data_IF_485154735362
#
_entry.id   IF_485154735362
#
_cell.length_a   1.000
_cell.length_b   1.000
_cell.length_c   1.000
_cell.angle_alpha   90.00
_cell.angle_beta   90.00
_cell.angle_gamma   90.00
#
_symmetry.space_group_name_H-M   'P 1'
#
loop_
_entity.id
_entity.type
_entity.pdbx_description
1 polymer ?
#
# COMPACT_ATOMS: atom_id res chain seq x y z
N UNK A 1 19.99 1.14 39.72
CA UNK A 1 20.53 1.39 37.87
C UNK A 1 19.30 0.64 36.83
N UNK A 2 18.52 1.77 36.26
CA UNK A 2 17.22 1.48 35.86
C UNK A 2 17.48 0.69 34.39
N UNK A 3 16.58 -0.16 34.06
CA UNK A 3 17.12 -0.91 32.64
C UNK A 3 17.10 0.23 31.24
N UNK A 4 16.21 0.67 31.68
CA UNK A 4 16.46 2.29 31.06
C UNK A 4 17.48 2.74 29.94
N UNK A 5 18.57 2.95 31.37
CA UNK A 5 20.18 3.39 30.96
C UNK A 5 20.97 2.71 30.13
N UNK A 6 20.56 1.47 29.77
CA UNK A 6 21.27 0.47 29.38
C UNK A 6 20.96 0.81 27.66
N UNK A 7 19.93 0.79 27.75
CA UNK A 7 19.09 0.93 26.17
C UNK A 7 19.55 2.19 25.53
N UNK A 8 19.54 3.50 26.66
CA UNK A 8 20.17 4.47 26.29
C UNK A 8 21.35 4.51 25.16
N UNK A 9 22.45 4.01 25.44
CA UNK A 9 23.75 4.00 25.11
C UNK A 9 23.73 2.86 23.95
N UNK A 10 22.92 1.73 23.66
CA UNK A 10 22.92 0.63 22.40
C UNK A 10 22.93 2.15 21.09
N UNK A 11 23.83 1.21 20.57
CA UNK A 11 23.75 2.38 19.06
C UNK A 11 22.50 1.59 18.03
N UNK A 12 22.35 0.48 18.32
CA UNK A 12 20.99 -0.22 17.58
C UNK A 12 19.74 0.07 17.79
N UNK A 13 19.74 0.19 19.39
CA UNK A 13 18.58 1.42 19.96
C UNK A 13 18.40 2.24 19.37
N UNK A 14 18.73 3.12 19.83
CA UNK A 14 19.38 4.33 18.95
C UNK A 14 19.24 4.56 17.34
N UNK A 15 19.46 3.44 16.60
CA UNK A 15 19.02 3.49 15.44
C UNK A 15 17.63 2.95 15.39
N UNK A 16 17.12 1.83 15.65
CA UNK A 16 15.54 1.81 15.71
C UNK A 16 15.14 3.09 16.21
N UNK A 17 14.99 3.59 17.16
CA UNK A 17 14.18 4.61 17.80
C UNK A 17 14.10 5.89 16.68
N UNK A 18 15.55 5.72 16.18
CA UNK A 18 15.59 7.35 14.40
C UNK A 18 14.77 6.90 13.60
N UNK A 19 14.49 5.18 13.07
CA UNK A 19 14.28 4.72 12.22
C UNK A 19 12.43 5.12 12.15
N UNK A 20 12.46 4.14 13.42
CA UNK A 20 10.18 4.52 13.69
C UNK A 20 10.26 5.40 13.79
N UNK A 21 10.75 6.52 14.26
CA UNK A 21 10.27 7.82 15.02
C UNK A 21 10.11 8.68 13.22
N UNK A 22 11.45 8.57 12.11
CA UNK A 22 11.40 9.21 11.11
C UNK A 22 9.42 8.48 10.22
N UNK A 23 9.90 7.28 10.06
CA UNK A 23 8.78 7.01 9.76
C UNK A 23 7.14 7.07 10.58
N UNK A 24 7.49 7.24 11.98
CA UNK A 24 5.95 7.61 12.53
C UNK A 24 5.69 8.70 12.05
N UNK A 25 6.35 9.82 12.19
CA UNK A 25 6.22 10.98 12.00
C UNK A 25 6.11 11.22 10.27
N UNK A 26 6.61 10.58 9.30
CA UNK A 26 5.68 10.58 7.98
C UNK A 26 5.04 10.53 8.07
N UNK A 27 4.08 9.04 8.65
CA UNK A 27 3.03 8.47 8.47
C UNK A 27 2.05 9.66 9.11
N UNK A 28 2.29 10.33 10.24
CA UNK A 28 1.33 11.23 10.78
C UNK A 28 0.96 12.09 9.99
N UNK A 29 2.24 13.11 9.39
CA UNK A 29 1.63 14.02 8.68
C UNK A 29 0.69 13.93 6.91
N UNK A 30 1.75 12.56 7.02
CA UNK A 30 0.23 11.76 5.59
C UNK A 30 -1.36 11.29 5.91
N UNK A 31 -1.34 10.93 7.12
CA UNK A 31 -2.39 10.54 7.67
C UNK A 31 -3.78 12.35 8.12
N UNK A 32 -2.61 13.20 8.84
CA UNK A 32 -2.89 14.51 8.65
C UNK A 32 -3.82 15.18 7.49
N UNK A 33 -2.97 15.13 6.35
CA UNK A 33 -2.93 15.40 5.25
C UNK A 33 -4.42 14.95 4.71
N UNK A 34 -4.57 13.29 4.81
CA UNK A 34 -5.64 12.18 3.92
C UNK A 34 -7.09 13.20 5.10
N UNK A 35 -6.66 13.67 6.13
CA UNK A 35 -7.79 14.29 6.81
C UNK A 35 -8.73 15.66 5.75
N UNK A 36 -7.33 16.56 5.92
CA UNK A 36 -7.81 17.50 4.90
C UNK A 36 -8.01 17.07 3.97
N UNK A 37 -7.32 16.22 3.12
CA UNK A 37 -8.53 15.82 1.42
C UNK A 37 -9.60 15.56 2.35
N UNK A 38 -9.97 14.31 2.68
CA UNK A 38 -11.32 13.95 2.76
C UNK A 38 -12.58 15.32 3.36
N UNK A 39 -11.80 16.35 4.61
CA UNK A 39 -12.81 17.75 4.52
C UNK A 39 -12.86 18.54 3.30
N UNK A 40 -11.75 18.75 2.50
CA UNK A 40 -11.63 19.57 0.74
C UNK A 40 -12.88 18.95 0.31
N UNK A 41 -12.79 17.52 -0.06
CA UNK A 41 -13.53 16.58 -0.88
C UNK A 41 -14.54 16.78 -0.44
N UNK A 42 -15.00 16.44 0.79
CA UNK A 42 -16.59 16.22 1.35
C UNK A 42 -17.24 17.80 1.12
N UNK A 43 -16.54 18.77 1.06
CA UNK A 43 -16.81 20.08 0.99
C UNK A 43 -16.82 20.74 -0.45
N UNK A 44 -16.47 20.29 -1.45
CA UNK A 44 -16.49 20.54 -2.69
C UNK A 44 -17.35 19.60 -3.67
N UNK A 45 -17.96 17.90 -3.29
CA UNK A 45 -18.51 17.52 -3.90
C UNK A 45 -19.55 16.46 -3.02
N UNK A 46 -19.48 17.02 -1.64
CA UNK A 46 -20.40 16.96 -1.03
C UNK A 46 -20.24 15.06 -0.61
N UNK A 47 -20.88 14.44 0.52
CA UNK A 47 -20.89 13.58 1.28
C UNK A 47 -21.02 12.31 -0.14
N UNK A 48 -22.11 12.42 -0.22
CA UNK A 48 -22.18 11.35 -1.40
C UNK A 48 -21.42 11.17 -2.49
N UNK A 49 -20.44 11.93 -2.90
CA UNK A 49 -19.64 12.02 -4.23
C UNK A 49 -18.41 11.18 -3.28
N UNK A 50 -18.19 11.77 -2.12
CA UNK A 50 -16.82 10.87 -1.27
C UNK A 50 -17.00 9.66 -0.99
N UNK A 51 -18.45 9.51 -0.27
CA UNK A 51 -19.00 8.10 -0.24
C UNK A 51 -18.41 6.98 -1.69
N UNK A 52 -19.06 7.53 -2.42
CA UNK A 52 -18.84 6.72 -3.79
C UNK A 52 -16.93 6.83 -4.20
N UNK A 53 -16.46 7.84 -4.01
CA UNK A 53 -14.98 7.49 -3.89
C UNK A 53 -14.45 6.55 -3.29
N UNK A 54 -15.38 6.36 -1.55
CA UNK A 54 -14.70 5.12 -0.69
C UNK A 54 -14.83 3.51 -1.70
N UNK A 55 -15.92 3.48 -2.16
CA UNK A 55 -16.92 2.85 -2.55
C UNK A 55 -15.45 2.14 -3.69
N UNK A 56 -14.99 3.02 -4.68
CA UNK A 56 -14.17 2.39 -5.57
C UNK A 56 -12.95 2.37 -5.26
N UNK A 57 -12.44 3.19 -4.09
CA UNK A 57 -11.29 2.94 -3.61
C UNK A 57 -10.85 1.35 -2.63
N UNK A 58 -11.89 1.21 -1.74
CA UNK A 58 -12.40 -0.12 -0.95
C UNK A 58 -12.59 -0.77 -2.16
N UNK A 59 -13.15 -0.98 -2.81
CA UNK A 59 -13.60 -2.20 -3.54
C UNK A 59 -11.88 -2.75 -4.17
N UNK A 60 -11.16 -1.89 -5.00
CA UNK A 60 -9.99 -2.18 -5.71
C UNK A 60 -9.07 -2.80 -4.61
N UNK A 61 -9.07 -2.17 -3.18
CA UNK A 61 -7.93 -2.35 -2.21
C UNK A 61 -8.11 -3.92 -1.34
N UNK A 62 -9.73 -4.46 -1.80
CA UNK A 62 -10.43 -5.48 -1.38
C UNK A 62 -9.89 -6.26 -2.01
N UNK A 63 -10.07 -6.09 -3.62
CA UNK A 63 -9.85 -7.08 -4.68
C UNK A 63 -8.46 -7.21 -4.70
N UNK A 64 -7.32 -6.29 -4.55
CA UNK A 64 -5.71 -6.73 -4.80
C UNK A 64 -5.61 -7.33 -3.30
N UNK A 65 -6.47 -7.51 -1.95
CA UNK A 65 -5.90 -8.12 -0.89
C UNK A 65 -6.15 -9.22 -0.67
N UNK A 66 -7.59 -9.79 -1.48
CA UNK A 66 -8.05 -11.12 -1.88
C UNK A 66 -6.77 -11.91 -2.47
N UNK A 67 -5.68 -11.47 -3.57
CA UNK A 67 -4.69 -12.26 -3.97
C UNK A 67 -3.49 -11.49 -4.13
N UNK A 68 -3.45 -10.79 -2.99
CA UNK A 68 -2.22 -9.94 -2.36
C UNK A 68 -1.40 -11.19 -1.30
N UNK A 69 0.32 -11.71 -2.12
CA UNK A 69 0.76 -12.52 -1.35
C UNK A 69 1.63 -11.42 -0.36
N UNK A 70 1.82 -11.33 1.35
CA UNK A 70 2.62 -11.05 1.96
C UNK A 70 3.95 -11.18 1.53
N UNK A 71 4.59 -10.59 0.25
CA UNK A 71 5.70 -10.48 -0.36
C UNK A 71 6.91 -9.69 0.37
N UNK A 72 6.62 -8.80 1.14
CA UNK A 72 7.74 -8.47 1.50
C UNK A 72 8.18 -9.30 2.94
N UNK A 73 7.26 -10.16 3.71
CA UNK A 73 7.88 -10.87 4.80
C UNK A 73 8.52 -12.03 4.63
N UNK A 74 8.44 -12.14 2.94
CA UNK A 74 9.19 -13.43 1.82
C UNK A 74 10.50 -12.87 2.06
N UNK A 75 10.42 -11.77 1.60
CA UNK A 75 11.94 -10.95 1.17
C UNK A 75 12.66 -10.83 2.15
N UNK A 76 12.58 -10.17 3.18
CA UNK A 76 12.74 -10.18 4.91
C UNK A 76 13.39 -11.47 5.43
N UNK A 77 12.13 -12.27 4.99
CA UNK A 77 13.03 -13.85 5.92
C UNK A 77 13.77 -14.25 5.01
N UNK A 78 13.70 -14.32 3.68
CA UNK A 78 14.60 -15.67 3.26
C UNK A 78 15.61 -14.04 2.37
N UNK A 79 15.02 -13.38 1.72
CA UNK A 79 16.23 -12.60 1.10
C UNK A 79 17.35 -11.94 2.37
N UNK A 80 16.74 -11.73 3.33
CA UNK A 80 17.46 -10.74 4.46
C UNK A 80 18.27 -12.12 4.85
N UNK A 81 17.84 -13.87 4.62
CA UNK A 81 18.97 -14.21 5.57
C UNK A 81 19.65 -15.10 4.43
N UNK A 82 19.64 -14.77 2.94
CA UNK A 82 20.58 -15.32 1.91
C UNK A 82 21.70 -14.16 2.07
N UNK A 83 21.10 -12.93 2.28
CA UNK A 83 22.19 -12.00 1.96
C UNK A 83 23.23 -11.53 3.26
N UNK A 84 22.77 -12.34 4.28
CA UNK A 84 23.69 -12.37 5.99
C UNK A 84 24.46 -13.53 5.70
N UNK A 85 23.82 -14.28 5.03
CA UNK A 85 24.84 -15.83 4.29
C UNK A 85 26.13 -15.45 3.53
N UNK A 86 25.44 -14.25 2.84
CA UNK A 86 26.42 -13.89 1.37
C UNK A 86 26.20 -14.55 0.21
N UNK A 87 25.27 -15.29 0.83
CA UNK A 87 24.11 -16.06 -0.90
C UNK A 87 23.63 -14.99 -1.43
N UNK A 88 24.30 -13.94 -2.18
CA UNK A 88 23.93 -13.24 -2.91
C UNK A 88 23.23 -13.43 -4.15
N UNK A 89 23.12 -14.58 -5.13
CA UNK A 89 22.42 -15.31 -5.95
C UNK A 89 21.43 -15.94 -5.28
N UNK A 90 20.83 -16.67 -4.39
CA UNK A 90 20.05 -16.85 -3.95
C UNK A 90 19.05 -15.58 -3.45
N UNK A 91 19.47 -14.37 -2.80
CA UNK A 91 18.71 -13.61 -2.44
C UNK A 91 18.45 -12.76 -4.06
N UNK A 92 19.17 -12.45 -4.98
CA UNK A 92 18.42 -12.21 -5.69
C UNK A 92 17.44 -12.75 -6.74
N UNK A 93 17.59 -14.33 -6.37
CA UNK A 93 16.29 -15.03 -6.96
C UNK A 93 15.36 -15.16 -6.18
N UNK A 94 15.16 -14.92 -5.19
CA UNK A 94 13.61 -14.66 -4.23
C UNK A 94 13.10 -13.84 -3.91
N UNK A 95 14.23 -12.21 -4.72
CA UNK A 95 13.50 -11.50 -4.45
C UNK A 95 12.87 -10.83 -6.19
N UNK A 96 13.52 -11.33 -7.17
CA UNK A 96 12.81 -11.60 -8.21
C UNK A 96 11.75 -12.19 -7.92
N UNK A 97 11.39 -13.73 -8.02
CA UNK A 97 10.51 -14.08 -7.65
C UNK A 97 9.62 -13.89 -6.63
N UNK A 98 9.22 -12.88 -5.89
CA UNK A 98 8.56 -12.39 -5.30
C UNK A 98 8.32 -11.29 -6.03
N UNK A 99 8.68 -10.43 -6.85
CA UNK A 99 8.11 -8.90 -7.65
C UNK A 99 7.52 -9.60 -9.01
N UNK A 100 8.00 -10.74 -9.91
CA UNK A 100 7.38 -11.22 -10.60
C UNK A 100 6.23 -12.01 -9.95
N UNK A 101 5.97 -12.61 -8.88
CA UNK A 101 4.41 -13.18 -8.31
C UNK A 101 3.48 -11.81 -8.00
N UNK A 102 4.19 -11.04 -7.16
CA UNK A 102 3.08 -10.35 -7.09
C UNK A 102 3.23 -8.97 -8.33
N UNK A 103 3.81 -8.71 -9.07
CA UNK A 103 3.58 -8.23 -10.73
C UNK A 103 2.12 -9.33 -11.19
N UNK A 104 2.21 -10.69 -11.67
CA UNK A 104 1.29 -11.00 -11.88
C UNK A 104 0.03 -10.89 -11.06
N UNK A 105 -0.18 -11.44 -9.97
CA UNK A 105 -1.33 -11.53 -9.14
C UNK A 105 -2.05 -10.09 -9.35
N UNK A 106 -0.83 -8.57 -9.33
CA UNK A 106 -1.39 -7.22 -9.39
C UNK A 106 -2.05 -7.00 -10.90
N UNK A 107 -1.62 -7.85 -11.59
CA UNK A 107 -2.15 -7.91 -13.18
C UNK A 107 -3.61 -8.82 -13.07
N UNK A 108 -3.65 -9.85 -12.66
CA UNK A 108 -5.04 -10.12 -12.45
C UNK A 108 -5.71 -9.65 -11.69
N UNK A 109 -5.80 -9.18 -10.20
CA UNK A 109 -6.23 -8.13 -9.48
C UNK A 109 -6.76 -6.89 -10.25
N UNK A 110 -6.28 -6.84 -11.24
CA UNK A 110 -6.49 -5.50 -12.45
C UNK A 110 -7.92 -5.59 -13.12
N UNK A 111 -7.41 -7.21 -13.78
CA UNK A 111 -8.67 -7.65 -14.58
C UNK A 111 -10.09 -8.00 -13.75
N UNK A 112 -9.65 -8.68 -12.78
CA UNK A 112 -10.74 -9.01 -11.81
C UNK A 112 -11.71 -7.66 -11.91
N UNK A 113 -11.02 -6.33 -11.00
CA UNK A 113 -11.55 -5.08 -10.84
C UNK A 113 -12.33 -4.97 -11.88
N UNK A 114 -11.67 -4.49 -13.68
CA UNK A 114 -12.44 -4.58 -14.47
C UNK A 114 -13.40 -5.26 -15.39
N UNK A 115 -13.45 -6.31 -15.14
CA UNK A 115 -14.68 -7.39 -15.21
C UNK A 115 -15.65 -7.21 -14.47
N UNK A 116 -15.29 -6.94 -13.36
CA UNK A 116 -16.71 -7.17 -12.42
C UNK A 116 -17.04 -5.17 -12.17
N UNK A 117 -16.60 -4.24 -12.91
CA UNK A 117 -16.84 -2.73 -12.30
C UNK A 117 -18.26 -2.28 -12.41
N UNK A 118 -19.15 -3.59 -14.00
CA UNK A 118 -20.61 -3.23 -13.46
C UNK A 118 -20.99 -3.77 -12.63
N UNK A 119 -20.76 -5.18 -11.96
CA UNK A 119 -21.40 -5.69 -11.34
C UNK A 119 -21.42 -4.96 -9.88
N UNK A 120 -19.77 -4.03 -9.38
CA UNK A 120 -19.63 -3.20 -8.67
C UNK A 120 -20.49 -2.36 -8.68
N UNK A 121 -20.73 -1.31 -9.83
CA UNK A 121 -21.55 -0.20 -9.88
C UNK A 121 -22.98 -0.36 -9.41
N UNK A 122 -23.84 -1.70 -9.52
CA UNK A 122 -24.98 -2.23 -10.03
C UNK A 122 -25.12 -2.82 -7.90
N UNK A 123 -24.31 -3.02 -7.46
CA UNK A 123 -24.39 -3.70 -6.26
C UNK A 123 -23.88 -2.78 -5.04
N UNK A 124 -22.96 -2.25 -5.76
CA UNK A 124 -22.16 -1.46 -4.06
C UNK A 124 -22.56 0.25 -4.66
N UNK A 125 -22.06 0.52 -5.33
CA UNK A 125 -22.40 1.92 -5.83
C UNK A 125 -23.68 2.36 -5.71
N UNK A 126 -24.58 1.50 -6.73
CA UNK A 126 -25.85 2.39 -6.75
C UNK A 126 -26.38 3.10 -7.68
N UNK A 127 -24.99 3.52 -8.72
CA UNK A 127 -25.65 4.61 -9.07
C UNK A 127 -25.14 4.26 -10.39
N UNK A 128 -25.54 4.87 -11.61
CA UNK A 128 -25.81 4.06 -13.28
C UNK A 128 -24.51 4.94 -13.48
N UNK A 129 -23.83 4.44 -14.90
CA UNK A 129 -22.69 5.34 -15.15
C UNK A 129 -21.30 5.66 -14.67
N UNK A 130 -21.06 4.84 -13.30
CA UNK A 130 -19.89 4.95 -12.58
C UNK A 130 -18.87 3.56 -12.66
N UNK A 131 -19.14 3.04 -13.55
CA UNK A 131 -18.19 1.55 -13.79
C UNK A 131 -16.35 1.72 -14.57
N UNK A 132 -16.85 2.78 -14.86
CA UNK A 132 -15.70 3.32 -15.14
C UNK A 132 -14.66 3.73 -14.47
N UNK A 133 -14.85 4.32 -13.39
CA UNK A 133 -14.03 4.65 -11.66
C UNK A 133 -13.73 3.93 -11.36
N UNK A 134 -13.79 2.40 -11.41
CA UNK A 134 -13.67 1.09 -10.54
C UNK A 134 -12.24 0.87 -11.48
N UNK A 135 -12.69 0.77 -13.16
CA UNK A 135 -11.50 0.58 -14.14
C UNK A 135 -10.89 1.54 -14.37
N UNK A 136 -10.75 2.49 -13.94
CA UNK A 136 -9.71 3.43 -13.95
C UNK A 136 -8.98 3.67 -12.82
N UNK A 137 -9.52 3.69 -11.59
CA UNK A 137 -8.80 3.60 -10.21
C UNK A 137 -7.91 2.74 -10.13
N UNK A 138 -8.36 1.09 -10.46
CA UNK A 138 -7.78 -0.63 -10.88
C UNK A 138 -6.02 -0.05 -11.49
N UNK A 139 -6.17 1.18 -12.65
CA UNK A 139 -4.83 1.33 -12.78
C UNK A 139 -3.59 1.51 -12.23
N UNK A 140 -4.01 2.10 -10.87
CA UNK A 140 -3.30 2.13 -9.35
C UNK A 140 -2.66 0.72 -9.00
N UNK A 141 -3.53 -0.15 -9.12
CA UNK A 141 -3.10 -1.21 -8.86
C UNK A 141 -2.07 -2.11 -9.86
N UNK A 142 -2.00 -1.62 -10.94
CA UNK A 142 -0.54 -1.84 -11.78
C UNK A 142 0.68 -1.12 -11.54
N UNK A 143 0.48 0.44 -10.99
CA UNK A 143 1.51 1.23 -10.64
C UNK A 143 1.78 1.04 -9.31
N UNK A 144 1.23 0.08 -8.45
CA UNK A 144 1.42 -0.36 -7.23
C UNK A 144 2.13 -1.74 -7.07
N UNK A 145 2.38 -2.73 -8.47
CA UNK A 145 2.93 -3.85 -8.66
C UNK A 145 3.64 -4.75 -7.97
N UNK A 146 4.87 -3.93 -7.15
CA UNK A 146 5.86 -4.44 -6.64
C UNK A 146 5.84 -3.28 -5.37
N UNK A 147 5.23 -3.22 -4.63
CA UNK A 147 5.47 -2.37 -3.66
C UNK A 147 5.65 -2.92 -2.59
N UNK A 148 5.17 -4.08 -1.96
CA UNK A 148 5.57 -5.56 -0.98
C UNK A 148 6.98 -5.70 -1.21
N UNK A 149 7.15 -5.95 -2.45
CA UNK A 149 8.49 -6.42 -2.57
C UNK A 149 9.21 -5.50 -2.52
N UNK A 150 9.22 -4.22 -3.37
CA UNK A 150 9.90 -3.10 -2.56
C UNK A 150 10.30 -2.57 -1.19
N UNK A 151 8.92 -2.71 -0.46
CA UNK A 151 8.93 -2.77 1.55
C UNK A 151 10.06 -3.73 1.57
N UNK A 152 9.95 -4.82 1.36
CA UNK A 152 10.80 -5.93 2.01
C UNK A 152 12.05 -5.54 2.00
N UNK A 153 12.60 -5.08 0.29
CA UNK A 153 14.04 -4.72 -0.23
C UNK A 153 14.45 -3.62 0.97
N UNK A 154 13.35 -2.35 1.30
CA UNK A 154 13.67 -1.18 1.91
C UNK A 154 13.80 -1.53 3.53
N UNK A 155 13.45 -2.59 3.43
CA UNK A 155 14.09 -3.54 4.84
C UNK A 155 15.15 -4.09 5.10
N UNK A 156 15.54 -5.04 4.29
CA UNK A 156 16.35 -5.33 4.58
C UNK A 156 17.75 -4.47 3.89
N UNK A 157 17.47 -3.44 3.52
CA UNK A 157 18.70 -2.82 3.20
C UNK A 157 19.10 -1.57 4.50
N UNK A 158 18.22 -1.87 5.02
CA UNK A 158 17.57 -0.64 6.59
C UNK A 158 17.39 0.83 5.65
N UNK A 159 16.55 0.73 5.12
CA UNK A 159 16.26 2.10 3.88
C UNK A 159 14.59 2.47 4.08
N UNK A 160 13.83 1.51 5.27
CA UNK A 160 12.47 1.81 5.32
C UNK A 160 11.91 3.06 5.59
N UNK A 161 12.77 4.55 6.34
CA UNK A 161 12.44 5.74 5.75
C UNK A 161 12.29 6.10 4.35
N UNK A 162 13.07 5.47 3.71
CA UNK A 162 12.54 6.33 2.06
C UNK A 162 10.99 5.83 1.87
N UNK A 163 10.16 4.64 2.56
CA UNK A 163 9.03 4.41 2.31
C UNK A 163 8.15 5.72 2.96
N UNK A 164 8.60 5.81 4.58
CA UNK A 164 8.08 7.34 4.69
C UNK A 164 7.84 8.10 4.07
N UNK A 165 9.08 8.47 3.48
CA UNK A 165 9.27 9.82 3.03
C UNK A 165 8.54 10.02 1.38
N UNK A 166 8.41 8.86 0.89
CA UNK A 166 7.21 8.45 -0.84
C UNK A 166 5.95 8.78 0.18
N UNK A 167 5.67 7.69 1.22
CA UNK A 167 4.60 8.02 1.52
C UNK A 167 4.03 9.67 1.94
N UNK A 168 5.01 10.55 2.36
CA UNK A 168 4.43 12.03 2.25
C UNK A 168 4.45 12.68 1.08
N UNK A 169 5.74 12.30 0.29
CA UNK A 169 5.45 12.99 -0.95
C UNK A 169 4.25 12.79 -2.12
N UNK A 170 3.87 11.62 -1.56
CA UNK A 170 2.16 10.94 -2.25
C UNK A 170 1.56 12.32 -1.74
N UNK A 171 1.51 12.06 -0.67
CA UNK A 171 0.40 12.62 0.16
C UNK A 171 0.19 13.89 -0.26
N UNK A 172 1.77 14.90 0.09
CA UNK A 172 1.80 16.35 -0.44
C UNK A 172 0.77 16.45 -1.89
N UNK A 173 1.78 15.43 -3.04
CA UNK A 173 1.03 15.70 -4.48
C UNK A 173 -0.49 15.78 -4.34
N UNK A 174 -0.91 14.79 -4.02
CA UNK A 174 -2.49 14.55 -3.75
C UNK A 174 -2.71 15.48 -3.36
N UNK A 175 -2.48 15.98 -1.79
CA UNK A 175 -3.07 17.37 -1.11
C UNK A 175 -3.23 18.18 -2.19
N UNK A 176 -1.88 18.66 -3.20
CA UNK A 176 -2.24 20.11 -3.45
C UNK A 176 -3.10 19.95 -4.68
N UNK A 177 -2.92 18.79 -5.43
CA UNK A 177 -4.30 18.57 -6.94
C UNK A 177 -5.64 18.79 -6.14
N UNK A 178 -6.02 18.25 -4.82
CA UNK A 178 -7.27 18.56 -4.08
C UNK A 178 -7.82 20.02 -3.84
N UNK A 179 -6.59 20.28 -3.33
CA UNK A 179 -6.53 22.09 -2.79
C UNK A 179 -6.72 22.94 -3.81
N UNK A 180 -6.05 22.65 -5.38
CA UNK A 180 -6.26 23.39 -6.16
C UNK A 180 -7.79 22.95 -7.31
N UNK A 181 -8.07 21.57 -7.05
CA UNK A 181 -9.65 21.28 -7.61
C UNK A 181 -10.59 21.78 -6.59
N UNK A 182 -10.34 22.01 -5.29
CA UNK A 182 -11.06 22.88 -4.79
C UNK A 182 -11.22 24.47 -4.94
N UNK A 183 -10.36 25.34 -5.05
CA UNK A 183 -10.86 26.27 -5.24
C UNK A 183 -10.95 26.64 -6.98
N UNK A 184 -11.07 25.52 -7.90
CA UNK A 184 -11.07 26.06 -9.51
C UNK A 184 -12.56 24.84 -9.29
N UNK A 185 -13.32 24.93 -8.39
CA UNK A 185 -14.38 24.02 -7.97
C UNK A 185 -14.39 22.58 -8.98
N UNK A 186 -13.46 21.79 -9.07
CA UNK A 186 -13.19 20.39 -9.80
C UNK A 186 -14.38 19.73 -9.97
N UNK A 187 -14.18 18.44 -10.71
CA UNK A 187 -14.97 17.73 -10.73
C UNK A 187 -15.06 16.38 -9.95
N UNK A 188 -15.48 15.64 -9.83
CA UNK A 188 -14.95 14.42 -9.07
C UNK A 188 -14.19 12.88 -9.56
N UNK A 189 -14.13 13.45 -11.11
CA UNK A 189 -13.19 13.04 -12.02
C UNK A 189 -11.68 13.33 -11.82
N UNK A 190 -11.37 14.89 -11.67
CA UNK A 190 -10.12 15.51 -11.03
C UNK A 190 -9.77 14.78 -9.85
N UNK A 191 -10.78 14.97 -8.88
CA UNK A 191 -10.57 13.91 -7.45
C UNK A 191 -10.05 12.78 -7.62
N UNK A 192 -10.60 11.87 -8.53
CA UNK A 192 -10.04 10.10 -8.37
C UNK A 192 -9.27 10.33 -9.09
N UNK A 193 -8.50 10.90 -10.20
CA UNK A 193 -7.49 11.35 -10.55
C UNK A 193 -6.36 12.16 -9.99
N UNK A 194 -6.75 12.47 -8.88
CA UNK A 194 -5.64 13.15 -7.75
C UNK A 194 -5.46 11.61 -7.12
N UNK A 195 -5.76 10.77 -6.79
CA UNK A 195 -6.02 9.48 -5.61
C UNK A 195 -5.00 8.88 -6.53
N UNK A 196 -5.58 8.67 -7.67
CA UNK A 196 -4.78 7.65 -8.62
C UNK A 196 -3.65 8.08 -9.21
N UNK A 197 -3.35 9.21 -9.34
CA UNK A 197 -1.70 9.74 -9.28
C UNK A 197 -0.84 9.48 -8.29
N UNK A 198 -1.39 10.01 -6.76
CA UNK A 198 -0.49 9.78 -5.77
C UNK A 198 -0.61 8.40 -5.43
N UNK A 199 -1.40 7.44 -6.20
CA UNK A 199 -0.83 6.11 -5.61
C UNK A 199 0.46 5.76 -6.62
N UNK A 200 0.23 6.39 -7.98
CA UNK A 200 1.01 5.93 -8.91
C UNK A 200 2.58 6.66 -8.96
N UNK A 201 2.79 7.81 -8.16
CA UNK A 201 3.87 8.32 -7.64
C UNK A 201 4.54 7.46 -6.54
N UNK A 202 3.49 6.92 -5.53
CA UNK A 202 4.09 5.60 -4.70
C UNK A 202 4.85 4.44 -5.28
N UNK A 203 3.78 4.05 -5.40
CA UNK A 203 4.26 2.86 -6.53
C UNK A 203 5.46 2.51 -7.19
N UNK A 204 5.68 3.82 -8.16
CA UNK A 204 6.56 3.66 -9.23
C UNK A 204 7.98 4.31 -8.12
N UNK A 205 7.82 4.94 -7.02
CA UNK A 205 8.58 6.02 -6.30
C UNK A 205 9.70 4.69 -5.35
N UNK A 206 8.40 3.57 -4.76
CA UNK A 206 8.90 2.58 -4.25
C UNK A 206 9.74 1.52 -4.95
N UNK A 207 9.02 1.07 -6.37
CA UNK A 207 9.83 0.14 -7.32
C UNK A 207 11.32 0.88 -7.53
N UNK A 208 11.38 2.44 -7.98
CA UNK A 208 12.58 2.68 -8.75
C UNK A 208 13.77 2.42 -7.20
N UNK A 209 13.24 3.36 -6.31
CA UNK A 209 14.00 2.91 -4.84
C UNK A 209 14.89 1.53 -4.29
N UNK A 210 13.47 0.72 -4.44
CA UNK A 210 14.01 -0.56 -4.39
C UNK A 210 15.32 -1.00 -5.41
N UNK A 211 14.70 -0.74 -6.67
CA UNK A 211 15.58 -1.46 -7.83
C UNK A 211 17.37 -0.23 -7.59
N UNK A 212 17.32 0.75 -7.45
CA UNK A 212 18.87 1.62 -6.83
C UNK A 212 19.33 0.49 -5.64
N UNK A 213 18.32 0.53 -4.62
CA UNK A 213 19.05 -0.42 -2.77
C UNK A 213 19.62 -1.68 -3.71
N UNK A 214 18.64 -2.79 -4.55
CA UNK A 214 18.90 -4.29 -4.90
C UNK A 214 20.95 -3.71 -5.92
N UNK A 215 21.05 -2.69 -6.82
CA UNK A 215 21.86 -2.46 -7.75
C UNK A 215 23.16 -2.12 -6.25
N UNK A 216 22.78 -1.45 -5.51
CA UNK A 216 24.38 -0.96 -4.93
C UNK A 216 24.34 -2.45 -3.63
N UNK A 217 23.40 -3.01 -3.32
CA UNK A 217 23.82 -4.30 -2.33
C UNK A 217 24.46 -5.63 -3.31
N UNK A 218 23.59 -5.72 -4.02
CA UNK A 218 24.20 -6.88 -5.34
C UNK A 218 24.51 -6.78 -6.34
N UNK A 219 24.95 -5.99 -6.60
CA UNK A 219 25.48 -5.50 -7.77
C UNK A 219 24.80 -5.25 -9.11
N UNK A 220 25.29 -4.99 -9.92
CA UNK A 220 24.52 -4.78 -11.44
C UNK A 220 24.11 -6.23 -12.32
N UNK A 221 24.69 -7.28 -11.80
CA UNK A 221 24.54 -8.47 -12.09
C UNK A 221 23.37 -9.21 -11.79
N UNK A 222 22.58 -8.56 -10.64
CA UNK A 222 21.24 -8.80 -9.98
C UNK A 222 20.44 -9.98 -10.86
N UNK A 223 19.96 -8.61 -12.07
CA UNK A 223 19.14 -9.17 -12.74
C UNK A 223 19.16 -10.37 -13.35
N UNK A 224 20.49 -10.60 -13.55
CA UNK A 224 20.65 -11.58 -14.55
C UNK A 224 20.75 -13.06 -13.96
N UNK A 225 20.01 -13.00 -12.76
CA UNK A 225 20.04 -14.00 -11.85
C UNK A 225 19.07 -15.17 -12.02
N UNK A 226 19.13 -16.08 -12.92
CA UNK A 226 18.26 -17.04 -13.19
C UNK A 226 17.20 -17.41 -12.17
N UNK A 227 16.22 -17.85 -11.94
CA UNK A 227 15.47 -18.37 -10.86
C UNK A 227 15.67 -20.07 -10.48
N UNK A 228 16.08 -20.46 -11.68
CA UNK A 228 17.04 -22.06 -11.51
C UNK A 228 17.98 -22.33 -9.91
N UNK A 229 18.20 -20.98 -9.47
CA UNK A 229 19.31 -21.13 -8.33
C UNK A 229 18.32 -21.38 -7.19
N UNK A 230 16.88 -21.28 -7.31
CA UNK A 230 16.18 -21.31 -6.27
C UNK A 230 15.88 -22.92 -5.71
N UNK A 231 16.73 -23.67 -4.52
CA UNK A 231 16.34 -25.28 -4.85
C UNK A 231 15.17 -25.79 -4.05
N UNK A 232 14.27 -24.87 -3.32
CA UNK A 232 12.96 -25.13 -2.75
C UNK A 232 12.31 -24.26 -2.91
N UNK A 233 11.93 -24.05 -3.94
CA UNK A 233 10.21 -23.78 -4.35
C UNK A 233 9.22 -24.26 -3.67
N UNK A 234 8.85 -25.23 -3.62
CA UNK A 234 8.19 -25.63 -2.67
C UNK A 234 7.89 -25.66 -1.34
N UNK A 235 9.33 -24.91 -0.25
CA UNK A 235 8.85 -24.61 0.79
C UNK A 235 8.81 -22.71 0.65
N UNK A 236 8.97 -22.18 -0.19
CA UNK A 236 8.59 -21.06 -0.58
C UNK A 236 7.33 -20.65 -0.82
N UNK A 237 6.74 -21.43 -1.88
CA UNK A 237 5.49 -21.80 -1.28
C UNK A 237 4.39 -21.86 -0.48
N UNK A 238 4.90 -23.11 0.23
CA UNK A 238 4.28 -23.36 1.65
C UNK A 238 4.07 -22.59 2.21
N UNK A 239 5.62 -21.72 3.29
CA UNK A 239 5.87 -20.17 3.37
C UNK A 239 4.61 -19.18 3.20
N UNK A 240 4.47 -18.94 1.46
CA UNK A 240 3.63 -18.02 1.24
C UNK A 240 2.44 -18.32 1.65
N UNK A 241 1.79 -19.71 1.52
CA UNK A 241 0.39 -20.13 1.62
C UNK A 241 0.05 -20.01 3.09
N UNK A 242 1.33 -20.48 4.17
CA UNK A 242 0.77 -20.52 5.36
C UNK A 242 0.52 -19.06 5.84
N UNK A 243 1.61 -17.83 5.65
CA UNK A 243 1.33 -16.74 6.40
C UNK A 243 0.09 -15.71 5.64
N UNK A 244 -0.12 -16.17 4.36
CA UNK A 244 -1.59 -16.13 4.02
C UNK A 244 -2.55 -15.47 4.44
N UNK A 245 -2.93 -17.07 5.51
CA UNK A 245 -4.21 -17.30 5.75
C UNK A 245 -4.89 -16.29 6.74
N UNK A 246 -4.12 -16.37 7.84
CA UNK A 246 -4.27 -15.66 8.83
C UNK A 246 -4.52 -13.79 8.85
N UNK A 247 -3.24 -13.61 8.03
CA UNK A 247 -2.74 -12.17 7.81
C UNK A 247 -3.77 -11.38 7.00
N UNK A 248 -4.02 -12.18 5.41
CA UNK A 248 -4.74 -12.13 4.65
C UNK A 248 -6.52 -12.10 4.85
N UNK A 249 -7.19 -13.02 6.18
CA UNK A 249 -8.16 -12.79 6.43
C UNK A 249 -8.26 -11.33 7.34
N UNK A 250 -7.40 -10.68 8.14
CA UNK A 250 -7.46 -9.92 9.15
C UNK A 250 -7.67 -8.70 7.86
N UNK A 251 -7.06 -8.46 7.03
CA UNK A 251 -6.89 -7.39 6.37
C UNK A 251 -7.71 -6.97 5.33
N UNK A 252 -8.41 -8.26 4.72
CA UNK A 252 -9.82 -8.38 4.22
C UNK A 252 -11.00 -7.66 4.70
N UNK A 253 -11.51 -8.27 5.94
CA UNK A 253 -11.99 -7.40 7.16
C UNK A 253 -12.31 -6.14 7.15
N UNK A 254 -10.38 -5.70 7.61
CA UNK A 254 -10.51 -4.51 7.74
C UNK A 254 -10.68 -3.28 6.84
N UNK A 255 -10.20 -3.81 5.06
CA UNK A 255 -10.50 -3.07 4.23
C UNK A 255 -11.92 -2.98 3.23
N UNK A 256 -12.60 -3.99 3.76
CA UNK A 256 -14.17 -4.65 3.40
C UNK A 256 -14.95 -3.76 4.17
N UNK A 257 -14.83 -2.88 5.04
CA UNK A 257 -15.60 -2.38 5.96
C UNK A 257 -16.46 -1.30 4.81
N UNK A 258 -15.99 -0.60 4.15
CA UNK A 258 -16.65 0.50 3.27
C UNK A 258 -17.52 -0.30 2.48
N UNK A 259 -17.35 -1.71 2.28
CA UNK A 259 -17.88 -2.20 1.22
C UNK A 259 -18.87 -2.65 1.74
N UNK A 260 -19.06 -3.09 2.75
CA UNK A 260 -20.39 -3.80 3.85
C UNK A 260 -21.32 -2.51 3.63
N UNK A 261 -20.84 -1.65 4.48
CA UNK A 261 -21.62 -0.21 4.20
C UNK A 261 -22.17 0.33 3.35
N UNK A 262 -21.53 -0.08 2.28
CA UNK A 262 -22.32 0.32 0.74
C UNK A 262 -23.01 -0.65 -0.08
N UNK A 263 -22.65 -1.93 0.35
CA UNK A 263 -23.92 -2.56 0.49
C UNK A 263 -25.32 -3.18 1.11
N UNK A 264 -24.94 -2.49 2.11
CA UNK A 264 -26.32 -2.63 3.31
C UNK A 264 -26.79 -1.19 2.87
N UNK A 265 -26.09 0.18 3.08
CA UNK A 265 -26.74 1.68 3.29
C UNK A 265 -26.42 1.78 1.74
N UNK A 266 -26.27 3.13 1.96
CA UNK A 266 -26.08 4.10 1.07
C UNK A 266 -25.17 4.30 0.72
N UNK A 267 -24.19 5.59 -0.49
CA UNK A 267 -23.45 6.02 -0.87
C UNK A 267 -22.86 7.24 0.19
N UNK A 268 -24.32 8.09 0.73
CA UNK A 268 -24.07 8.89 1.72
C UNK A 268 -23.48 8.64 2.98
N UNK A 269 -24.09 7.31 3.42
CA UNK A 269 -23.81 6.71 4.75
C UNK A 269 -22.33 6.61 4.70
N UNK A 270 -21.65 5.41 3.35
CA UNK A 270 -20.13 5.82 2.95
C UNK A 270 -19.22 6.86 3.52
N UNK A 271 -20.11 7.76 2.70
CA UNK A 271 -19.44 9.40 2.90
C UNK A 271 -18.57 9.41 4.46
N UNK A 272 -20.06 9.69 5.33
CA UNK A 272 -20.13 9.66 7.00
C UNK A 272 -19.30 8.51 7.63
N UNK A 273 -19.20 7.19 7.53
CA UNK A 273 -18.63 6.64 7.82
C UNK A 273 -17.05 6.69 7.52
N UNK A 274 -16.92 6.68 6.35
CA UNK A 274 -15.40 7.24 5.87
C UNK A 274 -15.12 8.53 6.52
N UNK A 275 -15.51 9.42 6.84
CA UNK A 275 -14.65 11.09 7.60
C UNK A 275 -14.41 10.25 9.03
N UNK A 276 -15.73 9.37 9.39
CA UNK A 276 -15.86 8.98 11.33
C UNK A 276 -14.36 7.71 11.01
N UNK A 277 -14.35 7.48 10.27
CA UNK A 277 -13.45 5.89 9.98
C UNK A 277 -11.96 6.86 10.18
N UNK A 278 -11.75 7.99 9.60
CA UNK A 278 -10.40 8.38 9.25
C UNK A 278 -10.13 9.17 10.32
N UNK A 279 -11.14 9.69 11.11
CA UNK A 279 -10.71 10.29 12.09
C UNK A 279 -10.43 9.22 13.52
N UNK A 280 -11.22 8.54 13.63
CA UNK A 280 -10.46 7.55 14.56
C UNK A 280 -9.55 6.91 14.27
N UNK A 281 -9.17 6.55 13.13
CA UNK A 281 -7.95 5.39 12.76
C UNK A 281 -6.51 6.58 13.06
N UNK A 282 -6.95 8.11 12.81
CA UNK A 282 -5.56 8.93 13.31
C UNK A 282 -5.73 9.09 14.38
N UNK A 283 -7.09 9.20 15.85
CA UNK A 283 -5.94 8.85 17.52
C UNK A 283 -5.75 7.67 17.71
N UNK A 284 -6.16 6.68 16.73
CA UNK A 284 -5.54 4.99 17.45
C UNK A 284 -4.61 4.97 16.72
N UNK A 285 -3.20 6.02 16.30
CA UNK A 285 -2.11 5.26 15.72
C UNK A 285 -1.05 5.59 16.91
N UNK A 286 -1.67 6.11 17.73
CA UNK A 286 -0.50 6.47 19.24
C UNK A 286 -0.44 4.69 19.87
N UNK A 287 -1.91 4.00 19.74
CA UNK A 287 -2.28 3.08 20.10
C UNK A 287 -1.63 1.80 19.38
N UNK A 288 -1.44 1.74 18.50
CA UNK A 288 -1.10 1.08 17.17
C UNK A 288 0.58 0.23 17.75
N UNK A 289 0.84 -1.07 18.06
CA UNK A 289 2.01 -1.60 18.72
C UNK A 289 2.99 -1.23 17.53
N UNK A 290 4.30 -1.06 17.33
CA UNK A 290 4.96 -0.71 16.57
C UNK A 290 5.67 -1.63 16.13
#
# INVERSE_FOLDING_TARGET
MSLFSKFKNDPLFAKVIRSSGALFSSNTLSLGLSILQGVLVTRLLGPSSFGLLGIVMAFASTVNSIFSFRMSELVVRYGGEYLNKGEKYKASAIIKAAGLTEGIVSLFAFFVVMLTAELAEQVLAKTPGVAWMFTVYALGLLANFNTETSTGILQITDRIKLQGTLNLVQSIFTTLIIVGAFFLNGTLSIVLGAYLLGKTILGIGMFITAQVQMRRVLGSAWRQTPLSVLTSIRELTRFAFSSIISATIIKIFRESELIWVGLFLDKTSVGYYRVAYTIVHFLSIPADPL
#
